data_IF_261139385280
#
_entry.id   IF_261139385280
#
_cell.length_a   1.000
_cell.length_b   1.000
_cell.length_c   1.000
_cell.angle_alpha   90.00
_cell.angle_beta   90.00
_cell.angle_gamma   90.00
#
_symmetry.space_group_name_H-M   'P 1'
#
loop_
_entity.id
_entity.type
_entity.pdbx_description
1 polymer ?
#
# COMPACT_ATOMS: atom_id res chain seq x y z
N UNK A 1 -3.12 -2.23 20.52
CA UNK A 1 -3.01 -2.79 19.15
C UNK A 1 -3.01 -1.76 18.07
N UNK A 2 -2.04 -1.59 17.44
CA UNK A 2 -1.69 -0.23 16.32
C UNK A 2 -1.96 -1.01 14.83
N UNK A 3 -2.53 -0.38 14.27
CA UNK A 3 -3.27 -0.81 13.26
C UNK A 3 -2.15 -1.69 12.24
N UNK A 4 -0.52 -1.86 12.39
CA UNK A 4 0.42 -2.66 11.11
C UNK A 4 0.42 -3.82 12.85
N UNK A 5 0.10 -3.72 14.00
CA UNK A 5 -0.03 -5.21 13.84
C UNK A 5 -1.65 -6.02 14.08
N UNK A 6 -2.74 -5.43 13.38
CA UNK A 6 -4.15 -5.56 13.08
C UNK A 6 -3.43 -6.21 11.64
N UNK A 7 -2.90 -5.85 10.86
CA UNK A 7 -2.58 -5.46 9.55
C UNK A 7 -1.66 -7.33 9.52
N UNK A 8 -0.47 -7.10 10.37
CA UNK A 8 -0.25 -8.36 10.48
C UNK A 8 -0.47 -9.49 10.90
N UNK A 9 -1.72 -9.33 11.96
CA UNK A 9 -2.60 -11.02 12.26
C UNK A 9 -3.63 -10.98 10.83
N UNK A 10 -4.04 -10.14 10.30
CA UNK A 10 -5.08 -10.45 9.12
C UNK A 10 -3.80 -11.03 7.79
N UNK A 11 -2.56 -10.61 7.77
CA UNK A 11 -1.82 -11.16 6.54
C UNK A 11 -1.27 -12.60 6.87
N UNK A 12 -1.15 -12.90 8.27
CA UNK A 12 -1.13 -14.17 8.18
C UNK A 12 -1.88 -15.15 8.44
N UNK A 13 -3.14 -14.21 8.65
CA UNK A 13 -4.63 -15.36 8.37
C UNK A 13 -4.90 -15.85 7.23
N UNK A 14 -4.27 -14.75 6.32
CA UNK A 14 -4.85 -14.53 4.84
C UNK A 14 -4.17 -15.99 3.71
N UNK A 15 -2.42 -16.00 4.73
CA UNK A 15 -1.63 -16.35 4.12
C UNK A 15 -2.24 -18.03 3.44
N UNK A 16 -1.74 -18.41 2.19
CA UNK A 16 -0.68 -17.82 1.48
C UNK A 16 -1.18 -17.07 0.36
N UNK A 17 -2.63 -16.73 0.42
CA UNK A 17 -3.08 -15.59 -0.28
C UNK A 17 -2.32 -14.23 -0.11
N UNK A 18 -2.54 -13.00 -0.26
CA UNK A 18 -2.58 -11.57 -0.02
C UNK A 18 -3.76 -11.59 0.64
N UNK A 19 -3.32 -10.48 1.79
CA UNK A 19 -4.04 -9.69 2.74
C UNK A 19 -4.83 -8.47 1.95
N UNK A 20 -5.71 -8.19 2.41
CA UNK A 20 -5.68 -6.56 1.68
C UNK A 20 -6.37 -5.97 2.89
N UNK A 21 -6.04 -4.41 3.16
CA UNK A 21 -7.23 -3.24 3.68
C UNK A 21 -7.25 -2.40 3.64
N UNK A 22 -7.62 -1.48 4.54
CA UNK A 22 -7.79 -0.03 4.59
C UNK A 22 -7.35 0.82 5.42
N UNK A 23 -6.51 1.31 5.48
CA UNK A 23 -6.23 2.28 6.47
C UNK A 23 -7.34 3.54 6.56
N UNK A 24 -8.24 3.67 7.20
CA UNK A 24 -8.67 5.00 7.90
C UNK A 24 -8.41 5.74 8.54
N UNK A 25 -8.96 7.27 8.67
CA UNK A 25 -8.74 8.17 9.58
C UNK A 25 -9.99 8.14 10.47
N UNK A 26 -10.16 8.11 11.63
CA UNK A 26 -11.61 7.92 12.55
C UNK A 26 -10.74 9.09 13.79
N UNK A 27 -11.02 10.22 13.28
CA UNK A 27 -10.97 11.31 14.59
C UNK A 27 -9.48 11.21 14.83
N UNK A 28 -8.54 11.54 14.03
CA UNK A 28 -7.14 11.74 14.05
C UNK A 28 -6.74 10.51 14.25
N UNK A 29 -7.04 9.35 14.72
CA UNK A 29 -6.65 7.77 14.45
C UNK A 29 -6.23 6.68 13.64
N UNK A 30 -5.88 6.50 12.89
CA UNK A 30 -5.61 5.55 12.12
C UNK A 30 -5.84 4.26 12.06
N UNK A 31 -6.76 3.20 11.35
CA UNK A 31 -7.68 2.01 11.87
C UNK A 31 -7.76 1.37 11.03
N UNK A 32 -6.83 0.09 11.02
CA UNK A 32 -6.91 -0.76 9.91
C UNK A 32 -8.31 -1.41 9.80
N UNK A 33 -8.82 -1.76 8.42
CA UNK A 33 -9.99 -2.65 8.01
C UNK A 33 -9.84 -3.20 7.24
N UNK A 34 -9.96 -4.78 7.71
CA UNK A 34 -9.74 -5.67 7.05
C UNK A 34 -10.94 -5.96 5.47
N UNK A 35 -10.13 -6.23 4.80
CA UNK A 35 -11.24 -6.30 3.40
C UNK A 35 -10.88 -7.93 2.88
N UNK A 36 -11.92 -8.42 2.35
CA UNK A 36 -11.92 -9.68 1.37
C UNK A 36 -11.35 -9.14 -0.06
N UNK A 37 -10.83 -10.00 0.09
CA UNK A 37 -9.83 -10.22 -1.27
C UNK A 37 -10.03 -11.21 -2.08
N UNK A 38 -11.07 -10.71 -3.59
CA UNK A 38 -11.60 -11.87 -4.38
C UNK A 38 -10.67 -12.15 -5.44
N UNK A 39 -9.18 -12.01 -5.66
CA UNK A 39 -8.41 -12.98 -6.64
C UNK A 39 -8.69 -13.98 -6.12
N UNK A 40 -8.48 -14.41 -7.54
CA UNK A 40 -8.80 -15.92 -7.66
C UNK A 40 -6.89 -17.05 -7.19
N UNK A 41 -6.36 -16.20 -7.60
CA UNK A 41 -4.47 -16.73 -7.33
C UNK A 41 -4.16 -15.58 -6.26
N UNK A 42 -2.99 -16.39 -5.44
CA UNK A 42 -1.86 -15.77 -4.71
C UNK A 42 -0.80 -14.65 -4.96
N UNK A 43 -0.81 -14.50 -6.42
CA UNK A 43 0.23 -13.51 -6.38
C UNK A 43 -0.40 -12.05 -6.55
N UNK A 44 -1.92 -11.70 -6.21
CA UNK A 44 -2.59 -9.95 -6.24
C UNK A 44 -3.68 -10.07 -5.62
N UNK A 45 -4.27 -9.41 -5.51
CA UNK A 45 -5.72 -8.82 -4.67
C UNK A 45 -6.57 -8.12 -5.73
N UNK A 46 -7.80 -8.33 -5.05
CA UNK A 46 -8.54 -7.49 -5.84
C UNK A 46 -10.00 -6.81 -4.02
N UNK A 47 -10.20 -6.44 -3.21
CA UNK A 47 -10.74 -5.34 -2.73
C UNK A 47 -12.25 -5.91 -3.17
N UNK A 48 -12.79 -6.52 -2.11
CA UNK A 48 -14.59 -6.21 -2.60
C UNK A 48 -15.06 -5.26 -1.95
N UNK A 49 -16.01 -5.10 -3.03
CA UNK A 49 -16.55 -3.57 -3.25
C UNK A 49 -17.30 -3.22 -2.21
N UNK A 50 -17.80 -4.01 -1.78
CA UNK A 50 -18.39 -4.07 -0.21
C UNK A 50 -18.33 -3.09 0.77
N UNK A 51 -16.73 -4.18 1.02
CA UNK A 51 -15.81 -3.47 1.93
C UNK A 51 -14.89 -2.16 1.89
N UNK A 52 -14.57 -1.89 0.97
CA UNK A 52 -14.51 -0.55 0.13
C UNK A 52 -15.78 0.53 0.48
N UNK A 53 -16.77 0.33 0.55
CA UNK A 53 -17.71 1.08 0.36
C UNK A 53 -18.01 1.43 1.64
N UNK A 54 -17.96 0.16 3.22
CA UNK A 54 -17.97 0.49 4.41
C UNK A 54 -17.23 1.30 4.74
N UNK A 55 -15.83 1.16 4.39
CA UNK A 55 -14.66 1.86 5.30
C UNK A 55 -15.02 3.36 4.62
N UNK A 56 -15.50 3.49 3.47
CA UNK A 56 -15.91 4.95 2.81
C UNK A 56 -17.01 5.70 3.76
N UNK A 57 -17.88 4.84 4.08
CA UNK A 57 -19.12 5.32 5.21
C UNK A 57 -18.28 6.02 6.07
N UNK A 58 -17.46 4.99 6.82
CA UNK A 58 -16.80 5.07 8.34
C UNK A 58 -16.14 6.51 8.26
N UNK A 59 -15.09 6.91 7.45
CA UNK A 59 -13.97 7.36 7.46
C UNK A 59 -13.52 7.95 6.21
N UNK A 60 -12.65 8.74 5.83
CA UNK A 60 -11.68 9.21 4.83
C UNK A 60 -10.73 8.03 4.81
N UNK A 61 -10.62 7.23 3.63
CA UNK A 61 -9.67 5.82 3.43
C UNK A 61 -7.92 7.10 3.06
N UNK A 62 -7.47 6.66 3.76
CA UNK A 62 -5.87 7.23 3.65
C UNK A 62 -4.76 6.75 3.30
N UNK A 63 -4.85 4.80 2.83
CA UNK A 63 -3.92 4.31 2.16
C UNK A 63 -4.79 2.91 2.38
N UNK A 64 -4.00 2.11 1.37
CA UNK A 64 -4.06 1.01 1.68
C UNK A 64 -2.86 -0.03 1.68
N UNK A 65 -3.33 -1.26 2.37
CA UNK A 65 -2.49 -2.45 2.98
C UNK A 65 -2.41 -3.88 2.30
N UNK A 66 -1.29 -4.26 1.46
CA UNK A 66 -1.63 -5.75 1.55
C UNK A 66 -0.23 -6.44 2.00
N UNK A 67 -0.37 -7.70 1.37
CA UNK A 67 0.54 -8.59 1.84
C UNK A 67 1.24 -9.39 0.95
N UNK A 68 2.76 -9.45 1.25
CA UNK A 68 3.67 -10.53 0.25
C UNK A 68 4.19 -12.04 1.19
N UNK A 69 3.52 -12.92 1.09
CA UNK A 69 3.33 -14.10 2.08
C UNK A 69 4.56 -14.71 1.77
N UNK A 70 5.49 -14.69 0.96
CA UNK A 70 6.66 -15.61 0.31
C UNK A 70 7.43 -14.76 -0.11
N UNK A 71 7.33 -13.45 -0.04
CA UNK A 71 7.65 -12.43 -0.85
C UNK A 71 8.75 -11.04 -0.16
N UNK A 72 9.75 -10.53 -0.78
CA UNK A 72 9.78 -9.34 -0.02
C UNK A 72 9.26 -8.29 -0.16
N UNK A 73 8.85 -7.29 0.90
CA UNK A 73 7.04 -6.44 0.89
C UNK A 73 7.87 -5.23 -0.11
N UNK A 74 9.39 -4.95 -0.95
CA UNK A 74 8.99 -4.28 -1.99
C UNK A 74 7.55 -3.95 -3.11
N UNK A 75 7.31 -3.44 -3.83
CA UNK A 75 6.10 -3.15 -4.07
C UNK A 75 6.99 -4.02 -5.75
N UNK A 76 6.24 -4.58 -6.56
CA UNK A 76 6.41 -5.59 -7.93
C UNK A 76 5.71 -3.89 -8.86
N UNK A 77 5.85 -4.59 -10.13
CA UNK A 77 5.70 -4.13 -10.88
C UNK A 77 4.04 -3.61 -11.50
N UNK A 78 2.99 -4.57 -11.16
CA UNK A 78 2.12 -4.17 -11.05
C UNK A 78 1.46 -3.73 -9.53
N UNK A 79 1.97 -3.67 -8.39
CA UNK A 79 1.92 -2.95 -7.30
C UNK A 79 2.01 -1.49 -7.74
N UNK A 80 2.54 -1.18 -8.49
CA UNK A 80 3.13 0.40 -8.70
C UNK A 80 2.38 0.67 -9.58
N UNK A 81 1.91 0.09 -10.58
CA UNK A 81 1.02 0.61 -11.40
C UNK A 81 -0.58 0.71 -10.74
N UNK A 82 -1.11 -0.47 -9.67
CA UNK A 82 -2.50 -0.41 -9.42
C UNK A 82 -2.20 1.34 -7.90
N UNK A 83 -1.21 1.18 -7.33
CA UNK A 83 -0.32 2.51 -6.53
C UNK A 83 -0.93 4.00 -7.25
N UNK A 84 -0.59 3.83 -8.65
CA UNK A 84 -0.69 4.85 -9.23
C UNK A 84 -1.92 5.25 -9.77
N UNK A 85 -2.69 4.22 -9.98
CA UNK A 85 -3.86 4.46 -10.08
C UNK A 85 -5.51 4.88 -8.62
N UNK A 86 -4.48 4.26 -7.67
CA UNK A 86 -5.26 4.31 -6.65
C UNK A 86 -5.70 5.76 -6.01
N UNK A 87 -4.11 6.38 -6.40
CA UNK A 87 -3.64 7.60 -5.94
C UNK A 87 -3.81 8.29 -4.05
N UNK A 88 -3.53 6.39 -3.54
CA UNK A 88 -3.39 6.46 -1.96
C UNK A 88 -1.86 5.79 -1.87
N UNK A 89 -1.46 5.93 -0.81
CA UNK A 89 -0.41 5.22 -0.31
C UNK A 89 -0.57 4.07 -0.16
N UNK A 90 0.40 2.84 -0.47
CA UNK A 90 0.36 1.59 -0.20
C UNK A 90 1.63 0.88 0.56
N UNK A 91 1.19 0.48 1.79
CA UNK A 91 2.34 -0.34 2.88
C UNK A 91 1.55 -1.78 2.04
N UNK A 92 2.60 -2.65 2.33
CA UNK A 92 3.33 -3.92 2.06
C UNK A 92 3.78 -4.55 3.21
N UNK A 93 3.50 -5.39 2.91
CA UNK A 93 3.86 -6.37 5.08
C UNK A 93 4.14 -8.12 4.56
N UNK A 94 5.32 -8.40 4.66
CA UNK A 94 5.79 -9.85 4.74
C UNK A 94 5.04 -10.26 6.14
N UNK A 95 4.24 -10.89 6.16
CA UNK A 95 3.78 -11.64 7.48
C UNK A 95 4.77 -12.38 8.47
N UNK A 96 6.01 -13.23 7.45
CA UNK A 96 6.40 -14.45 7.95
C UNK A 96 7.40 -13.22 8.77
N UNK A 97 8.37 -12.19 8.42
CA UNK A 97 9.27 -11.93 9.15
C UNK A 97 8.67 -10.37 9.86
N UNK A 98 7.40 -10.10 9.18
CA UNK A 98 7.31 -8.78 9.66
C UNK A 98 7.87 -7.73 9.52
N UNK A 99 8.28 -7.69 8.26
CA UNK A 99 9.04 -6.84 7.13
C UNK A 99 7.81 -5.78 6.09
N UNK A 100 8.34 -4.26 6.26
CA UNK A 100 7.25 -3.38 5.72
C UNK A 100 8.16 -2.61 4.41
N UNK A 101 6.95 -2.67 3.19
CA UNK A 101 7.68 -1.63 2.09
C UNK A 101 6.26 -0.57 1.94
N UNK A 102 6.78 0.19 1.37
CA UNK A 102 5.69 1.57 0.97
C UNK A 102 6.09 1.86 -1.11
N UNK A 103 4.81 2.39 -1.27
CA UNK A 103 4.92 2.76 -2.61
C UNK A 103 3.91 3.94 -2.42
N UNK A 104 4.30 4.85 -3.18
CA UNK A 104 3.68 6.06 -2.90
C UNK A 104 2.84 6.75 -4.56
N UNK A 105 1.80 7.28 -4.77
CA UNK A 105 1.71 7.89 -6.01
C UNK A 105 2.82 8.79 -6.61
N UNK A 106 3.15 8.83 -7.79
CA UNK A 106 4.28 10.04 -8.65
C UNK A 106 2.94 10.88 -8.39
N UNK A 107 1.87 11.16 -9.66
CA UNK A 107 0.81 12.22 -9.74
C UNK A 107 0.22 12.23 -8.72
N UNK A 108 -0.35 13.13 -8.64
CA UNK A 108 -0.65 13.90 -7.17
C UNK A 108 -0.42 13.90 -5.73
N UNK A 109 1.02 13.64 -6.20
CA UNK A 109 1.68 13.65 -5.06
C UNK A 109 1.57 15.17 -4.54
N UNK A 110 1.76 15.44 -2.72
CA UNK A 110 1.84 16.76 -2.43
C UNK A 110 3.51 17.23 -2.55
N UNK A 111 3.30 18.51 -3.03
CA UNK A 111 4.66 19.36 -3.24
C UNK A 111 5.04 18.97 -1.78
N UNK A 112 5.94 19.09 -1.63
CA UNK A 112 6.94 19.40 0.30
C UNK A 112 8.73 19.42 -0.54
N UNK A 113 8.92 20.76 0.45
CA UNK A 113 10.22 20.92 -0.14
C UNK A 113 11.09 19.73 0.60
N UNK A 114 11.92 19.53 -0.18
CA UNK A 114 13.20 18.63 0.52
C UNK A 114 12.77 17.24 0.05
N UNK A 115 11.40 16.84 0.38
CA UNK A 115 10.75 15.58 0.47
C UNK A 115 9.97 15.33 -0.96
N UNK A 116 9.23 16.16 -1.78
CA UNK A 116 8.71 15.98 -3.19
C UNK A 116 9.20 17.04 -3.94
N UNK A 117 10.39 17.51 -3.96
CA UNK A 117 10.80 18.40 -5.02
C UNK A 117 10.79 17.53 -6.62
N UNK A 118 11.37 18.44 -7.57
CA UNK A 118 11.12 18.21 -8.75
C UNK A 118 12.41 16.70 -8.99
N UNK A 119 13.33 17.34 -8.55
CA UNK A 119 14.37 15.58 -8.78
C UNK A 119 13.72 14.26 -8.19
N UNK A 120 13.64 14.47 -6.79
CA UNK A 120 12.31 13.47 -6.37
C UNK A 120 11.17 12.70 -7.19
N UNK A 121 10.38 13.94 -7.50
CA UNK A 121 9.93 13.05 -8.65
C UNK A 121 10.15 12.94 -9.76
N UNK A 122 11.37 13.38 -10.38
CA UNK A 122 11.78 12.46 -11.83
C UNK A 122 12.61 11.35 -11.31
N UNK A 123 13.13 11.01 -10.59
CA UNK A 123 13.88 9.98 -9.70
C UNK A 123 12.63 8.47 -9.40
N UNK A 124 11.94 8.71 -8.91
CA UNK A 124 11.16 8.08 -8.88
C UNK A 124 9.93 7.63 -9.56
N UNK A 125 9.65 8.62 -10.95
CA UNK A 125 9.12 8.59 -11.92
C UNK A 125 10.04 7.00 -12.75
N UNK A 126 11.48 7.32 -12.91
CA UNK A 126 12.20 6.58 -13.61
C UNK A 126 12.83 5.05 -12.76
N UNK A 127 12.34 5.35 -11.60
CA UNK A 127 12.46 4.00 -10.64
C UNK A 127 11.20 3.37 -11.22
N UNK A 128 9.71 3.77 -10.99
CA UNK A 128 8.82 3.35 -11.67
C UNK A 128 8.69 2.76 -13.30
N UNK A 129 9.61 2.70 -13.83
CA UNK A 129 9.93 2.41 -15.03
C UNK A 129 10.85 1.75 -15.46
N UNK A 130 11.55 1.21 -14.01
CA UNK A 130 12.75 0.00 -13.91
C UNK A 130 14.26 0.94 -14.36
N UNK A 131 14.40 2.05 -13.99
CA UNK A 131 15.42 2.94 -14.50
C UNK A 131 15.46 3.58 -12.95
N UNK A 132 17.25 3.50 -12.92
CA UNK A 132 17.58 4.26 -11.77
C UNK A 132 18.62 5.04 -11.64
N UNK A 133 18.32 6.08 -11.38
CA UNK A 133 19.04 7.66 -11.17
C UNK A 133 19.24 8.12 -10.22
N UNK A 134 20.99 8.37 -9.71
CA UNK A 134 21.81 9.13 -9.04
C UNK A 134 21.18 10.09 -8.23
N UNK A 135 21.14 10.17 -6.73
CA UNK A 135 21.03 10.93 -6.00
C UNK A 135 21.49 12.52 -6.15
N UNK A 136 20.92 13.47 -6.14
CA UNK A 136 21.47 14.71 -5.76
C UNK A 136 21.73 15.08 -4.15
N UNK A 137 22.76 15.28 -3.93
CA UNK A 137 22.57 16.28 -2.83
C UNK A 137 22.74 17.57 -2.66
#
# INVERSE_FOLDING_TARGET
MTWRDAAIDHAKLMAPNESCGLLIDVAGDTVYCACRNLADDTDHFIIHPGDWAKAEDEADIIAIVHSHPDQSPDPSAMDRQFCERSQLPWHIVNPADGSWGKCIPLIGRQWVWAISDCWTLVRDWYALHGLLLPDWD
#
